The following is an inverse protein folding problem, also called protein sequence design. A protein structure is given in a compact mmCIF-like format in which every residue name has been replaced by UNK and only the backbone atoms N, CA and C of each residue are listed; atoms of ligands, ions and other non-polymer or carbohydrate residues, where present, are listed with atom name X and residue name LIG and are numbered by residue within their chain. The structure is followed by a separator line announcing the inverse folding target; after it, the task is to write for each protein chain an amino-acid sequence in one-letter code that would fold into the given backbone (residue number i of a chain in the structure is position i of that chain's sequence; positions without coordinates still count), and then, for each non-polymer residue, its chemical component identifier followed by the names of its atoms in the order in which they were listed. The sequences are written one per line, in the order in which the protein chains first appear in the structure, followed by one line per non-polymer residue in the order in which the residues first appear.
data_IF_994981833353
#
_entry.id   IF_994981833353
#
_cell.length_a   1.000
_cell.length_b   1.000
_cell.length_c   1.000
_cell.angle_alpha   90.00
_cell.angle_beta   90.00
_cell.angle_gamma   90.00
#
_symmetry.space_group_name_H-M   'P 1'
#
loop_
_entity.id
_entity.type
_entity.pdbx_description
1 polymer ?
#
# COMPACT_ATOMS: atom_id res chain seq x y z
N UNK A 1 -5.12 19.73 -21.47
CA UNK A 1 -5.17 18.53 -20.71
C UNK A 1 -3.83 18.03 -19.84
N UNK A 2 -3.53 17.78 -18.97
CA UNK A 2 -2.05 17.77 -17.88
C UNK A 2 -1.49 16.55 -17.85
N UNK A 3 -0.04 16.75 -18.44
CA UNK A 3 0.67 15.44 -18.21
C UNK A 3 0.90 15.56 -16.73
N UNK A 4 1.22 14.55 -15.76
CA UNK A 4 2.20 14.15 -15.03
C UNK A 4 3.12 13.14 -14.74
N UNK A 5 4.27 12.94 -15.09
CA UNK A 5 5.61 12.02 -15.34
C UNK A 5 5.26 11.77 -14.21
N UNK A 6 6.23 10.52 -13.90
CA UNK A 6 6.85 10.47 -12.15
C UNK A 6 7.56 10.96 -11.62
N UNK A 7 8.75 12.23 -12.41
CA UNK A 7 9.55 13.07 -11.48
C UNK A 7 8.57 14.48 -10.72
N UNK A 8 7.30 14.52 -11.75
CA UNK A 8 6.55 15.32 -11.37
C UNK A 8 5.39 15.04 -10.01
N UNK A 9 5.05 13.78 -10.48
CA UNK A 9 4.54 13.17 -9.10
C UNK A 9 5.17 12.99 -8.11
N UNK A 10 6.51 13.01 -7.97
CA UNK A 10 7.47 11.89 -6.97
C UNK A 10 7.95 13.70 -6.07
N UNK A 11 7.47 14.81 -6.51
CA UNK A 11 7.71 16.19 -6.22
C UNK A 11 6.72 16.40 -5.34
N UNK A 12 5.69 15.92 -5.15
CA UNK A 12 4.27 16.07 -4.26
C UNK A 12 4.56 15.53 -2.92
N UNK A 13 4.62 16.60 -1.54
CA UNK A 13 4.75 16.23 -0.47
C UNK A 13 3.93 15.04 0.58
N UNK A 14 4.25 14.39 1.30
CA UNK A 14 3.59 12.65 1.39
C UNK A 14 2.67 13.32 2.04
N UNK A 15 2.46 14.25 2.93
CA UNK A 15 1.47 14.78 3.85
C UNK A 15 -0.11 14.70 2.59
N UNK A 16 0.21 15.63 1.43
CA UNK A 16 -0.95 15.47 0.57
C UNK A 16 -1.29 14.24 0.25
N UNK A 17 -0.58 13.74 0.11
CA UNK A 17 -1.01 12.08 -0.29
C UNK A 17 -1.52 11.10 0.53
N UNK A 18 -1.54 11.51 1.76
CA UNK A 18 -1.72 10.60 3.16
C UNK A 18 -3.01 11.45 3.13
N UNK A 19 -3.25 12.31 3.30
CA UNK A 19 -4.49 13.42 3.39
C UNK A 19 -5.46 12.80 2.10
N UNK A 20 -4.97 12.30 1.14
CA UNK A 20 -5.76 12.51 0.12
C UNK A 20 -6.46 10.51 0.29
N UNK A 21 -5.32 9.78 0.75
CA UNK A 21 -5.63 8.51 1.26
C UNK A 21 -6.94 8.47 2.44
N UNK A 22 -6.43 9.34 3.24
CA UNK A 22 -7.71 9.61 4.57
C UNK A 22 -8.89 10.01 4.15
N UNK A 23 -8.62 10.92 2.88
CA UNK A 23 -10.48 11.17 2.14
C UNK A 23 -10.93 10.05 1.67
N UNK A 24 -10.24 9.22 0.76
CA UNK A 24 -10.67 8.21 0.45
C UNK A 24 -11.61 7.08 1.83
N UNK A 25 -10.78 6.68 2.67
CA UNK A 25 -11.74 5.89 4.19
C UNK A 25 -12.77 7.34 4.42
N UNK A 26 -12.42 8.27 4.47
CA UNK A 26 -14.28 9.23 4.62
C UNK A 26 -15.19 8.90 3.65
N UNK A 27 -14.84 9.04 2.47
CA UNK A 27 -15.54 8.61 1.15
C UNK A 27 -16.12 7.11 1.44
N UNK A 28 -15.18 6.26 1.99
CA UNK A 28 -16.21 4.47 2.30
C UNK A 28 -16.96 4.63 3.23
N UNK A 29 -17.06 5.60 4.17
CA UNK A 29 -18.21 5.92 5.60
C UNK A 29 -19.30 6.68 4.93
N UNK A 30 -19.17 7.04 4.53
CA UNK A 30 -20.10 8.03 3.57
C UNK A 30 -20.75 7.71 2.31
N UNK A 31 -20.20 6.68 2.08
CA UNK A 31 -20.85 6.35 0.75
C UNK A 31 -20.56 6.44 -0.87
N UNK A 32 -20.35 7.92 -0.23
CA UNK A 32 -20.12 9.03 -1.46
C UNK A 32 -19.32 8.69 -2.92
N UNK A 33 -19.08 7.70 -3.24
CA UNK A 33 -18.47 7.15 -4.36
C UNK A 33 -19.08 6.02 -5.41
N UNK A 34 -18.81 5.67 -6.26
CA UNK A 34 -19.12 4.81 -7.22
C UNK A 34 -17.84 3.71 -7.75
N UNK A 35 -17.59 2.55 -7.38
CA UNK A 35 -16.62 1.57 -7.84
C UNK A 35 -16.51 0.64 -7.92
N UNK A 36 -16.77 0.15 -9.16
CA UNK A 36 -17.05 -1.35 -9.65
C UNK A 36 -16.00 -2.00 -9.21
N UNK A 37 -15.89 -3.11 -9.21
CA UNK A 37 -14.79 -4.18 -9.05
C UNK A 37 -14.07 -3.79 -10.26
N UNK A 38 -12.47 -4.05 -9.91
CA UNK A 38 -11.38 -4.19 -11.37
C UNK A 38 -11.74 -5.38 -12.07
N UNK A 39 -11.51 -4.81 -13.34
CA UNK A 39 -11.55 -5.43 -14.48
C UNK A 39 -10.44 -6.27 -14.86
N UNK A 40 -10.48 -7.18 -15.19
CA UNK A 40 -9.38 -8.31 -15.46
C UNK A 40 -9.63 -8.75 -17.07
N UNK A 41 -8.65 -8.06 -17.77
CA UNK A 41 -8.88 -8.65 -18.65
C UNK A 41 -7.26 -9.63 -18.98
N UNK A 42 -7.28 -11.03 -19.48
CA UNK A 42 -6.33 -11.85 -19.30
C UNK A 42 -6.03 -12.28 -20.53
N UNK A 43 -4.82 -12.15 -21.54
CA UNK A 43 -4.35 -12.65 -22.39
C UNK A 43 -3.10 -13.67 -21.91
N UNK A 44 -2.95 -15.11 -22.10
CA UNK A 44 -2.13 -15.79 -21.75
C UNK A 44 -1.64 -15.46 -19.75
N UNK A 45 -0.25 -15.48 -20.23
CA UNK A 45 0.51 -14.72 -18.76
C UNK A 45 0.50 -13.35 -18.28
N UNK A 46 -0.81 -12.44 -19.29
CA UNK A 46 -0.42 -11.28 -19.15
C UNK A 46 -2.05 -10.71 -19.01
N UNK A 47 -1.97 -9.86 -18.01
CA UNK A 47 -2.72 -9.08 -17.49
C UNK A 47 -2.96 -7.71 -17.49
N UNK A 48 -4.57 -7.24 -18.20
CA UNK A 48 -4.75 -5.66 -18.27
C UNK A 48 -5.35 -5.56 -17.16
N UNK A 49 -5.29 -4.48 -16.32
CA UNK A 49 -6.03 -4.32 -15.06
C UNK A 49 -6.88 -3.12 -15.41
N UNK A 50 -8.55 -3.03 -15.21
CA UNK A 50 -8.87 -1.55 -15.25
C UNK A 50 -9.45 -1.50 -14.03
N UNK A 51 -9.30 -0.44 -13.43
CA UNK A 51 -9.83 0.33 -12.40
C UNK A 51 -10.67 1.47 -12.37
N UNK A 52 -11.57 2.07 -12.38
CA UNK A 52 -12.68 2.63 -12.81
C UNK A 52 -13.09 3.29 -11.23
N UNK A 53 -13.23 4.68 -11.12
CA UNK A 53 -14.27 4.78 -9.79
C UNK A 53 -14.67 6.10 -9.88
N UNK A 54 -15.69 6.24 -9.75
CA UNK A 54 -16.22 7.93 -9.52
C UNK A 54 -16.18 8.55 -8.28
N UNK A 55 -16.52 10.08 -7.67
CA UNK A 55 -16.61 10.50 -6.76
C UNK A 55 -17.40 12.01 -7.54
N UNK A 56 -17.89 12.52 -6.16
CA UNK A 56 -18.82 13.52 -6.80
C UNK A 56 -17.94 14.88 -7.76
N UNK A 57 -16.93 15.70 -7.86
CA UNK A 57 -16.30 16.22 -8.28
C UNK A 57 -15.44 15.52 -9.58
N UNK A 58 -15.03 14.74 -9.59
CA UNK A 58 -13.81 14.02 -10.94
C UNK A 58 -14.21 12.01 -10.88
N UNK A 59 -13.98 11.90 -11.73
CA UNK A 59 -13.64 10.32 -11.75
C UNK A 59 -12.40 9.87 -12.51
N UNK A 60 -11.90 8.72 -12.33
CA UNK A 60 -10.55 8.13 -12.93
C UNK A 60 -10.69 6.94 -13.20
N UNK A 61 -9.91 6.00 -14.20
CA UNK A 61 -9.55 4.98 -14.59
C UNK A 61 -8.18 5.00 -14.59
N UNK A 62 -7.47 4.10 -13.32
CA UNK A 62 -6.16 3.59 -13.97
C UNK A 62 -6.25 2.15 -15.12
N UNK A 63 -4.85 2.07 -15.83
CA UNK A 63 -4.93 0.79 -16.33
C UNK A 63 -3.82 0.64 -15.98
N UNK A 64 -3.51 -0.43 -15.85
CA UNK A 64 -2.20 -1.41 -15.28
C UNK A 64 -2.07 -2.64 -16.08
N UNK A 65 -0.82 -2.47 -17.08
CA UNK A 65 -0.14 -3.92 -17.85
C UNK A 65 0.60 -4.38 -16.76
N UNK A 66 0.04 -6.12 -16.39
CA UNK A 66 1.19 -6.87 -15.89
C UNK A 66 1.86 -8.10 -16.81
N UNK A 67 2.89 -7.88 -17.13
CA UNK A 67 3.54 -8.54 -18.33
C UNK A 67 4.93 -9.17 -17.63
N UNK A 68 4.63 -10.48 -16.99
CA UNK A 68 5.88 -11.01 -16.26
C UNK A 68 7.14 -10.83 -16.91
N UNK A 69 7.02 -11.30 -18.34
CA UNK A 69 8.55 -11.36 -19.42
C UNK A 69 9.11 -10.10 -19.91
N UNK A 70 8.12 -8.90 -19.52
CA UNK A 70 8.87 -7.73 -20.18
C UNK A 70 9.64 -7.33 -20.03
N UNK A 71 10.43 -7.80 -18.83
CA UNK A 71 12.03 -7.22 -18.31
C UNK A 71 12.91 -7.58 -19.14
N UNK A 72 12.23 -8.91 -20.05
CA UNK A 72 13.64 -9.87 -20.82
C UNK A 72 13.23 -8.42 -21.86
N UNK A 73 12.34 -7.51 -22.55
CA UNK A 73 12.47 -6.41 -23.47
C UNK A 73 12.78 -5.15 -22.74
N UNK A 74 13.90 -5.11 -21.42
CA UNK A 74 14.06 -3.76 -20.77
C UNK A 74 12.78 -3.04 -19.98
N UNK A 75 12.07 -3.43 -20.08
CA UNK A 75 10.27 -3.11 -19.36
C UNK A 75 9.96 -3.72 -18.20
N UNK A 76 9.54 -2.79 -17.09
CA UNK A 76 8.72 -3.25 -15.71
C UNK A 76 8.07 -4.16 -16.28
N UNK A 77 7.89 -5.17 -15.39
CA UNK A 77 6.82 -6.53 -15.41
C UNK A 77 5.52 -5.47 -15.18
N UNK A 78 4.91 -4.18 -14.35
CA UNK A 78 3.97 -3.59 -14.07
C UNK A 78 4.01 -2.04 -14.74
N UNK A 79 3.42 -1.79 -15.36
CA UNK A 79 3.10 -0.54 -16.07
C UNK A 79 1.81 -0.27 -15.94
N UNK A 80 1.47 1.28 -15.73
CA UNK A 80 0.28 2.04 -16.00
C UNK A 80 0.03 3.34 -16.04
N UNK A 81 -1.36 3.73 -16.26
CA UNK A 81 -1.86 5.05 -16.61
C UNK A 81 -3.23 5.37 -15.88
N UNK A 82 -2.99 6.37 -15.37
CA UNK A 82 -4.08 6.74 -14.43
C UNK A 82 -4.42 7.78 -15.71
N UNK A 83 -5.69 8.01 -15.68
CA UNK A 83 -7.07 9.27 -16.46
C UNK A 83 -7.77 9.67 -15.58
N UNK A 84 -7.68 11.09 -15.09
CA UNK A 84 -8.14 11.81 -14.56
C UNK A 84 -9.81 12.43 -15.40
N UNK A 85 -10.71 13.15 -14.84
CA UNK A 85 -11.85 13.34 -15.90
C UNK A 85 -12.13 14.09 -14.62
N UNK A 86 -13.29 15.48 -15.40
CA UNK A 86 -14.44 16.05 -14.56
C UNK A 86 -15.62 15.30 -14.88
N UNK A 87 -16.21 15.01 -13.57
CA UNK A 87 -17.53 14.28 -13.40
C UNK A 87 -18.76 15.07 -14.08
N UNK A 88 -18.61 16.83 -13.98
CA UNK A 88 -19.79 17.29 -14.50
C UNK A 88 -19.64 17.16 -16.05
N UNK A 89 -18.51 17.58 -16.55
CA UNK A 89 -18.78 17.64 -18.11
C UNK A 89 -17.74 15.92 -19.09
N UNK A 90 -17.25 15.32 -18.14
CA UNK A 90 -16.57 14.00 -19.10
C UNK A 90 -14.74 14.11 -19.46
N UNK A 91 -14.69 15.54 -19.37
CA UNK A 91 -13.51 15.92 -20.01
C UNK A 91 -12.56 15.41 -19.07
N UNK A 92 -11.47 14.87 -20.23
CA UNK A 92 -10.21 14.58 -19.25
C UNK A 92 -9.49 15.50 -18.99
N UNK A 93 -9.12 15.79 -17.57
CA UNK A 93 -7.99 16.81 -16.96
C UNK A 93 -7.04 16.17 -17.30
N UNK A 94 -6.43 15.20 -16.96
CA UNK A 94 -4.90 14.76 -16.61
C UNK A 94 -4.46 13.62 -17.65
N UNK A 95 -3.40 13.43 -17.58
CA UNK A 95 -2.77 11.53 -17.42
C UNK A 95 -1.93 11.37 -17.01
N UNK A 96 -1.12 10.74 -15.92
CA UNK A 96 -0.51 10.40 -15.12
C UNK A 96 -0.01 9.54 -15.13
N UNK A 97 1.50 9.24 -14.86
CA UNK A 97 2.39 7.73 -14.33
C UNK A 97 1.41 7.12 -13.37
N UNK A 98 0.67 5.95 -13.76
CA UNK A 98 0.25 5.26 -12.92
C UNK A 98 1.14 4.36 -11.96
N UNK A 99 2.34 4.15 -12.17
CA UNK A 99 2.74 3.18 -11.65
C UNK A 99 3.56 4.00 -10.00
N UNK A 100 3.79 5.67 -10.19
CA UNK A 100 3.91 6.64 -9.72
C UNK A 100 3.11 6.71 -8.82
N UNK A 101 1.99 6.62 -8.99
CA UNK A 101 0.70 7.03 -8.08
C UNK A 101 -0.07 5.63 -7.18
N UNK A 102 0.92 4.38 -7.61
CA UNK A 102 0.60 3.22 -6.87
C UNK A 102 1.34 3.21 -6.45
N UNK A 103 2.38 3.96 -6.47
CA UNK A 103 3.68 3.82 -5.29
C UNK A 103 3.46 4.42 -4.23
N UNK A 104 3.20 5.76 -4.24
CA UNK A 104 2.93 6.99 -3.13
C UNK A 104 1.47 6.93 -2.89
N UNK A 105 0.47 5.86 -3.31
CA UNK A 105 -0.95 6.14 -2.66
C UNK A 105 -0.36 4.83 -1.77
N UNK A 106 -0.26 3.37 -2.14
CA UNK A 106 0.07 2.26 -1.28
C UNK A 106 1.21 2.74 -0.21
N UNK A 107 1.63 3.44 -0.90
CA UNK A 107 2.67 3.70 0.85
C UNK A 107 2.12 4.36 1.68
N UNK A 108 1.38 5.32 1.08
CA UNK A 108 0.32 6.11 2.46
C UNK A 108 -0.55 5.66 2.73
N UNK A 109 -1.37 4.19 1.95
CA UNK A 109 -2.35 3.34 3.23
C UNK A 109 -1.23 2.57 4.39
N UNK A 110 -0.10 2.30 3.75
CA UNK A 110 0.73 1.69 5.21
C UNK A 110 1.05 2.57 5.98
N UNK A 111 1.14 3.82 5.91
CA UNK A 111 1.59 4.98 6.43
C UNK A 111 0.37 5.20 7.66
N UNK A 112 -0.28 5.44 6.91
CA UNK A 112 -1.68 5.65 7.73
C UNK A 112 -2.19 4.41 8.71
N UNK A 113 -1.98 3.24 8.20
CA UNK A 113 -1.89 2.02 8.87
C UNK A 113 -0.80 1.81 10.21
N UNK A 114 0.05 2.58 10.00
CA UNK A 114 0.90 3.00 11.08
C UNK A 114 1.05 4.08 11.81
N UNK A 115 0.24 5.32 11.37
CA UNK A 115 0.00 6.72 12.42
C UNK A 115 -1.22 5.62 13.39
N UNK A 116 -2.25 5.16 13.03
CA UNK A 116 -3.40 4.86 13.17
C UNK A 116 -3.41 3.74 14.38
N UNK A 117 -2.68 2.16 13.99
CA UNK A 117 -2.48 1.37 14.59
C UNK A 117 -1.05 1.28 15.93
N UNK A 118 -0.42 2.61 15.70
CA UNK A 118 0.91 2.36 16.88
C UNK A 118 0.51 3.71 17.33
N UNK A 119 1.59 3.48 18.24
CA UNK A 119 1.68 4.80 19.47
C UNK A 119 2.82 5.71 19.18
N UNK A 120 2.82 6.64 19.54
CA UNK A 120 4.40 7.77 18.78
C UNK A 120 5.38 6.88 20.04
N UNK A 121 5.53 6.04 21.08
CA UNK A 121 6.47 5.58 21.67
C UNK A 121 7.23 4.23 20.72
N UNK A 122 6.36 3.62 19.65
CA UNK A 122 7.53 2.83 18.82
C UNK A 122 8.87 3.40 18.39
N UNK A 123 9.91 2.50 18.28
CA UNK A 123 11.26 2.74 17.98
C UNK A 123 11.77 1.53 16.98
N UNK A 124 11.18 1.10 16.83
CA UNK A 124 11.74 -0.41 16.20
C UNK A 124 10.62 -0.51 15.24
N UNK A 125 11.12 -0.91 13.26
CA UNK A 125 10.12 -1.29 12.24
C UNK A 125 10.95 -2.30 11.61
N UNK A 126 9.93 -2.78 10.66
CA UNK A 126 10.95 -3.84 9.87
C UNK A 126 10.11 -3.78 8.55
N UNK A 127 10.87 -3.91 7.22
CA UNK A 127 10.07 -3.82 6.33
C UNK A 127 10.56 -5.68 5.51
N UNK A 128 9.23 -6.21 4.57
CA UNK A 128 9.61 -7.40 4.07
C UNK A 128 9.38 -7.06 3.03
N UNK A 129 10.59 -7.02 2.12
CA UNK A 129 10.54 -6.68 0.15
C UNK A 129 11.06 -5.47 0.27
N UNK A 130 12.45 -5.22 -0.58
CA UNK A 130 13.45 -3.77 -0.55
C UNK A 130 12.71 -3.41 -1.96
N UNK A 131 11.70 -3.57 -3.09
CA UNK A 131 11.47 -3.39 -3.82
C UNK A 131 10.64 -2.08 -3.72
N UNK A 132 10.28 -1.49 -4.88
CA UNK A 132 9.47 -0.02 -5.42
C UNK A 132 8.33 0.16 -3.70
N UNK A 133 7.60 -0.61 -3.79
CA UNK A 133 6.83 -0.52 -2.48
C UNK A 133 7.04 -0.49 -1.46
N UNK A 134 8.00 -1.74 -0.89
CA UNK A 134 8.66 -1.43 0.18
C UNK A 134 9.49 -0.35 0.49
N UNK A 135 10.18 -0.03 -0.46
CA UNK A 135 11.08 1.61 -0.58
C UNK A 135 9.56 2.76 0.01
N UNK A 136 8.76 2.77 -0.19
CA UNK A 136 7.55 3.58 -0.38
C UNK A 136 7.13 3.64 1.59
N UNK A 137 6.58 1.95 1.26
CA UNK A 137 6.26 2.27 2.91
C UNK A 137 7.10 2.26 3.91
N UNK A 138 8.63 2.07 3.77
CA UNK A 138 9.87 2.66 4.91
C UNK A 138 9.60 4.21 4.47
N UNK A 139 9.47 5.19 3.69
CA UNK A 139 8.92 6.16 4.13
C UNK A 139 8.07 7.26 4.49
N UNK A 140 6.43 5.99 4.24
CA UNK A 140 5.33 6.72 4.97
C UNK A 140 5.08 6.36 6.21
N UNK A 141 6.03 4.82 6.57
CA UNK A 141 6.37 4.76 7.90
C UNK A 141 7.43 5.71 8.70
N UNK A 142 8.38 6.44 8.35
CA UNK A 142 9.68 7.00 9.02
C UNK A 142 8.69 8.63 8.79
N UNK A 143 7.26 8.72 7.77
CA UNK A 143 6.89 10.12 7.76
C UNK A 143 6.08 10.21 9.58
N UNK A 144 5.61 8.89 9.97
CA UNK A 144 4.38 9.20 10.72
C UNK A 144 5.11 8.71 12.05
N UNK A 145 6.34 7.99 11.81
CA UNK A 145 6.67 7.96 13.09
C UNK A 145 8.15 7.99 13.44
N UNK A 146 8.86 8.56 14.77
CA UNK A 146 10.21 8.98 14.98
C UNK A 146 10.40 7.28 15.21
N UNK A 147 11.35 6.52 14.34
CA UNK A 147 11.88 5.27 14.40
C UNK A 147 13.45 5.39 14.94
N UNK A 148 13.81 4.27 15.29
CA UNK A 148 15.64 4.78 15.72
C UNK A 148 15.91 3.51 15.36
N UNK A 149 15.65 2.24 14.99
CA UNK A 149 15.79 1.24 13.86
C UNK A 149 15.34 0.75 13.32
N UNK A 150 15.54 0.68 12.02
CA UNK A 150 14.87 -0.03 11.36
C UNK A 150 15.47 -1.20 10.14
N UNK A 151 14.68 -2.20 10.76
CA UNK A 151 15.40 -3.61 9.76
C UNK A 151 14.61 -3.83 8.47
N UNK A 152 15.30 -3.98 7.67
CA UNK A 152 15.03 -4.27 6.06
C UNK A 152 15.81 -5.96 5.60
N UNK A 153 14.81 -6.89 5.10
CA UNK A 153 14.72 -7.76 4.72
C UNK A 153 14.38 -8.24 2.93
N UNK A 154 15.00 -8.96 2.13
CA UNK A 154 14.85 -9.06 1.07
C UNK A 154 15.59 -10.19 0.55
N UNK A 155 15.56 -11.41 -0.48
CA UNK A 155 15.84 -12.30 -0.86
C UNK A 155 17.08 -11.81 -1.94
N UNK A 156 17.11 -10.73 -2.02
CA UNK A 156 18.24 -9.84 -2.78
C UNK A 156 18.49 -8.85 -2.04
N UNK A 157 20.18 -8.95 -1.64
CA UNK A 157 20.93 -8.43 -0.70
C UNK A 157 21.66 -7.11 -1.23
N UNK A 158 21.13 -6.68 -2.46
CA UNK A 158 21.22 -5.84 -3.33
C UNK A 158 20.24 -4.99 -3.19
N UNK A 159 19.27 -5.26 -3.24
CA UNK A 159 18.23 -4.86 -3.31
C UNK A 159 17.76 -4.38 -1.84
N UNK A 160 18.29 -4.83 -0.40
CA UNK A 160 18.33 -3.96 0.39
C UNK A 160 19.57 -3.12 0.77
N UNK A 161 20.88 -3.00 0.11
CA UNK A 161 21.68 -2.17 0.06
C UNK A 161 20.63 -0.93 -0.56
N UNK A 162 20.41 -1.12 -1.82
CA UNK A 162 19.84 -0.17 -2.69
C UNK A 162 19.39 1.03 -1.78
N UNK A 163 18.28 0.06 -1.10
CA UNK A 163 16.83 0.82 -0.38
C UNK A 163 17.67 1.30 0.84
N UNK A 164 18.50 0.81 1.48
CA UNK A 164 19.35 1.29 2.71
C UNK A 164 20.09 2.69 2.23
N UNK A 165 20.87 2.54 1.09
CA UNK A 165 21.47 3.94 0.44
C UNK A 165 20.54 4.83 -0.14
N UNK A 166 19.21 4.56 -0.64
CA UNK A 166 18.17 5.32 -0.75
C UNK A 166 17.73 5.97 0.85
N UNK A 167 16.87 5.43 1.33
CA UNK A 167 16.46 5.97 2.89
C UNK A 167 17.76 6.84 3.65
N UNK A 168 19.20 6.50 3.46
CA UNK A 168 19.79 7.34 4.44
C UNK A 168 19.97 8.72 4.04
N UNK A 169 19.80 8.88 2.76
CA UNK A 169 19.84 10.62 1.87
C UNK A 169 19.01 10.92 2.18
N UNK A 170 17.63 10.54 2.72
CA UNK A 170 16.23 11.23 3.37
C UNK A 170 16.11 11.14 4.60
N UNK A 171 17.09 9.89 5.66
CA UNK A 171 16.30 10.14 7.10
C UNK A 171 18.08 9.69 7.42
N UNK A 172 18.58 10.56 8.17
CA UNK A 172 20.05 10.28 8.65
C UNK A 172 20.02 9.62 9.73
N UNK A 173 19.06 9.66 10.62
CA UNK A 173 19.20 9.57 12.14
C UNK A 173 18.86 8.61 12.89
N UNK A 174 18.80 7.47 11.99
CA UNK A 174 18.21 6.55 12.60
C UNK A 174 19.67 4.98 11.63
N UNK A 175 18.90 4.18 12.65
CA UNK A 175 20.05 2.73 12.33
C UNK A 175 19.05 2.09 11.17
N UNK A 176 20.05 1.63 10.31
CA UNK A 176 19.25 0.85 9.34
C UNK A 176 19.90 -1.23 9.52
N UNK A 177 19.20 -2.03 9.59
CA UNK A 177 20.06 -3.12 9.99
C UNK A 177 19.22 -4.62 8.58
N UNK A 178 20.50 -4.67 7.95
CA UNK A 178 19.81 -5.77 6.95
C UNK A 178 19.70 -6.96 7.52
N UNK A 179 18.50 -7.48 8.33
CA UNK A 179 18.31 -8.27 8.23
C UNK A 179 18.57 -9.73 7.86
N UNK A 180 19.33 -10.66 8.16
CA UNK A 180 19.57 -11.85 7.61
C UNK A 180 18.67 -13.25 7.61
N UNK A 181 17.46 -12.90 8.51
CA UNK A 181 16.63 -13.59 7.73
C UNK A 181 15.05 -12.93 8.32
N UNK A 182 14.02 -13.30 7.73
CA UNK A 182 12.64 -12.54 8.44
C UNK A 182 12.40 -12.64 9.39
N UNK A 183 12.57 -13.71 9.84
CA UNK A 183 12.38 -14.33 11.32
C UNK A 183 13.17 -12.94 12.70
N UNK A 184 14.43 -12.92 11.73
CA UNK A 184 15.38 -11.78 12.84
C UNK A 184 13.98 -10.46 12.76
N UNK A 185 14.01 -9.75 11.82
CA UNK A 185 13.22 -8.76 11.09
C UNK A 185 12.06 -8.54 12.28
N UNK A 186 11.49 -9.60 12.38
CA UNK A 186 9.86 -9.61 13.19
C UNK A 186 10.00 -9.91 14.84
N UNK A 187 11.59 -10.49 15.13
CA UNK A 187 11.30 -10.78 16.38
C UNK A 187 11.86 -9.04 16.84
N UNK A 188 12.37 -8.47 16.43
CA UNK A 188 13.42 -7.37 16.47
C UNK A 188 12.17 -6.35 16.47
N UNK A 189 11.07 -6.23 15.94
CA UNK A 189 10.29 -4.68 15.16
C UNK A 189 9.11 -5.15 15.70
N UNK A 190 8.98 -4.11 16.57
CA UNK A 190 7.57 -4.01 16.84
C UNK A 190 6.28 -3.53 15.58
N UNK A 191 6.36 -3.18 14.48
CA UNK A 191 5.70 -2.63 13.42
C UNK A 191 6.31 -3.43 12.55
N UNK A 192 5.48 -4.47 11.85
CA UNK A 192 6.51 -5.26 10.32
C UNK A 192 5.48 -5.27 9.18
N UNK A 193 6.36 -4.19 7.98
CA UNK A 193 5.01 -4.55 6.81
C UNK A 193 5.79 -5.48 6.02
N UNK A 194 4.82 -5.86 5.28
CA UNK A 194 5.44 -6.84 3.90
C UNK A 194 4.67 -6.39 2.70
N UNK A 195 5.72 -6.23 1.88
CA UNK A 195 5.55 -5.77 0.24
C UNK A 195 6.09 -6.15 -0.52
N UNK A 196 6.10 -7.93 -0.31
CA UNK A 196 6.43 -8.59 -1.22
C UNK A 196 5.57 -9.76 -2.31
N UNK A 197 6.02 -10.41 -3.65
CA UNK A 197 5.69 -10.79 -4.03
C UNK A 197 5.38 -12.48 -3.91
N UNK A 198 4.97 -12.74 -2.24
CA UNK A 198 5.46 -13.93 -1.87
C UNK A 198 4.48 -14.59 -2.65
N UNK A 199 4.15 -16.72 -2.58
CA UNK A 199 3.30 -17.22 -2.52
C UNK A 199 2.81 -17.88 -1.69
N UNK A 200 3.79 -17.61 -0.48
CA UNK A 200 4.31 -18.87 0.39
C UNK A 200 4.50 -17.89 1.41
N UNK A 201 4.33 -18.19 3.25
CA UNK A 201 4.84 -17.37 4.56
C UNK A 201 6.01 -17.35 4.43
N UNK A 202 6.43 -15.75 4.44
CA UNK A 202 7.71 -15.45 4.54
C UNK A 202 8.78 -16.49 5.50
N UNK A 203 8.01 -17.09 6.89
CA UNK A 203 8.83 -17.38 7.60
C UNK A 203 7.72 -17.44 8.47
N UNK A 204 8.27 -18.87 9.56
CA UNK A 204 7.77 -19.65 10.54
C UNK A 204 7.83 -18.58 11.64
N UNK A 205 6.86 -18.76 12.58
CA UNK A 205 6.54 -18.06 13.93
C UNK A 205 6.05 -18.99 15.07
N UNK A 206 5.98 -18.60 16.65
CA UNK A 206 5.72 -19.21 17.45
C UNK A 206 4.83 -17.69 17.92
N UNK A 207 3.63 -17.86 19.02
CA UNK A 207 2.83 -17.05 19.34
C UNK A 207 3.77 -15.99 20.11
N UNK A 208 4.80 -16.03 20.58
CA UNK A 208 6.08 -15.41 21.35
C UNK A 208 6.77 -14.30 20.20
N UNK A 209 6.69 -14.79 19.37
CA UNK A 209 7.31 -13.90 18.07
C UNK A 209 6.29 -12.82 17.47
N UNK A 210 5.29 -13.13 17.90
CA UNK A 210 4.03 -11.92 17.47
C UNK A 210 3.80 -11.27 18.36
N UNK A 211 3.43 -11.64 19.81
CA UNK A 211 2.48 -11.06 20.68
C UNK A 211 2.74 -9.23 20.79
N UNK A 212 1.58 -8.61 20.56
CA UNK A 212 1.45 -7.13 20.85
C UNK A 212 2.41 -6.59 19.85
N UNK A 213 2.67 -7.63 18.55
CA UNK A 213 3.19 -6.62 16.89
C UNK A 213 1.77 -5.80 16.15
N UNK A 214 2.59 -5.35 15.33
CA UNK A 214 1.44 -4.69 14.16
C UNK A 214 1.66 -5.27 13.00
N UNK A 215 0.91 -5.82 12.57
CA UNK A 215 1.68 -6.65 11.03
C UNK A 215 1.11 -5.96 9.98
N UNK A 216 1.30 -5.41 8.89
CA UNK A 216 0.71 -4.29 7.41
C UNK A 216 1.03 -5.57 6.36
N UNK A 217 -0.23 -6.25 5.79
CA UNK A 217 0.65 -7.16 4.47
C UNK A 217 0.03 -6.29 3.52
N UNK A 218 0.95 -5.62 2.81
CA UNK A 218 0.97 -4.70 1.43
C UNK A 218 1.02 -5.94 -0.12
N UNK A 219 1.87 -6.68 0.07
CA UNK A 219 2.39 -7.40 -1.07
C UNK A 219 1.17 -8.49 -1.74
N UNK A 220 0.51 -8.99 -0.65
CA UNK A 220 -0.30 -10.32 -1.44
C UNK A 220 -1.93 -9.21 -2.14
N UNK A 221 -1.93 -9.38 -3.26
CA UNK A 221 -2.95 -9.41 -3.88
C UNK A 221 -3.56 -10.03 -4.58
N UNK A 222 -3.62 -11.15 -4.49
CA UNK A 222 -4.35 -12.24 -5.49
C UNK A 222 -4.30 -13.68 -4.34
N UNK A 223 -5.67 -14.32 -4.63
CA UNK A 223 -5.63 -15.93 -3.47
C UNK A 223 -4.47 -16.88 -3.86
N UNK A 224 -4.17 -16.70 -4.57
CA UNK A 224 -2.32 -17.16 -4.26
C UNK A 224 -0.97 -16.79 -3.88
N UNK A 225 -1.28 -15.44 -3.93
CA UNK A 225 0.08 -15.07 -2.77
C UNK A 225 -0.60 -14.84 -1.18
N UNK A 226 0.92 -15.36 -0.72
CA UNK A 226 0.61 -15.27 1.05
C UNK A 226 1.79 -14.72 1.69
N UNK A 227 1.77 -13.62 2.48
CA UNK A 227 3.32 -13.09 2.91
C UNK A 227 3.05 -13.09 4.36
N UNK A 228 2.38 -13.62 4.99
CA UNK A 228 2.24 -13.95 6.57
C UNK A 228 1.69 -15.63 6.79
N UNK A 229 2.54 -15.92 7.99
CA UNK A 229 1.42 -17.21 8.57
C UNK A 229 0.53 -16.98 9.30
N UNK A 230 -0.34 -18.34 8.63
CA UNK A 230 -1.71 -17.96 9.35
C UNK A 230 -1.70 -17.91 11.12
N UNK A 231 -0.65 -18.62 11.80
CA UNK A 231 -1.27 -17.63 12.98
C UNK A 231 -1.18 -16.57 13.40
N UNK A 232 -0.72 -15.16 12.31
CA UNK A 232 -0.65 -14.37 13.14
C UNK A 232 -2.12 -13.68 12.87
N UNK A 233 -2.94 -14.35 11.59
CA UNK A 233 -3.98 -13.65 12.33
C UNK A 233 -5.19 -14.47 12.59
N UNK A 234 -4.82 -15.84 12.91
CA UNK A 234 -4.98 -16.98 14.29
C UNK A 234 -5.44 -16.18 15.67
N UNK A 235 -3.83 -15.73 16.01
CA UNK A 235 -3.38 -14.85 17.22
C UNK A 235 -3.64 -13.22 17.45
N UNK A 236 -4.28 -13.16 16.09
CA UNK A 236 -4.43 -11.39 16.52
C UNK A 236 -5.89 -10.66 17.44
N UNK A 237 -5.72 -10.16 17.94
CA UNK A 237 -6.56 -9.25 18.86
C UNK A 237 -7.52 -8.24 17.78
N UNK A 238 -7.12 -8.05 16.98
CA UNK A 238 -8.20 -7.50 15.29
C UNK A 238 -7.65 -7.64 14.41
N UNK A 239 -8.38 -7.77 13.29
CA UNK A 239 -8.20 -8.00 11.89
C UNK A 239 -8.71 -6.97 10.98
N UNK A 240 -7.97 -5.95 10.12
CA UNK A 240 -8.16 -5.01 9.34
C UNK A 240 -7.96 -5.16 8.09
N UNK A 241 -9.23 -4.50 7.54
CA UNK A 241 -8.81 -4.55 6.13
C UNK A 241 -9.26 -3.35 5.33
N UNK A 242 -9.00 -2.94 3.89
CA UNK A 242 -9.37 -1.56 3.26
C UNK A 242 -10.49 -1.41 3.20
N UNK A 243 -10.95 -2.70 2.51
CA UNK A 243 -12.06 -3.54 2.08
C UNK A 243 -12.68 -4.57 2.39
N UNK A 244 -13.88 -5.30 2.53
CA UNK A 244 -14.48 -6.30 2.55
C UNK A 244 -13.98 -7.53 1.40
N UNK A 245 -13.69 -6.86 0.28
CA UNK A 245 -13.23 -7.52 -0.63
C UNK A 245 -11.85 -7.73 -0.86
N UNK A 246 -10.81 -7.29 0.12
CA UNK A 246 -9.92 -8.08 0.22
C UNK A 246 -10.01 -9.77 0.90
N UNK A 247 -10.59 -10.12 1.46
CA UNK A 247 -11.27 -11.31 1.92
C UNK A 247 -11.24 -12.42 1.02
N UNK A 248 -11.36 -11.92 -1.00
CA UNK A 248 -11.53 -12.55 -1.82
C UNK A 248 -9.90 -12.68 -2.71
N UNK A 249 -9.32 -11.41 -2.46
CA UNK A 249 -8.46 -11.06 -3.46
C UNK A 249 -7.00 -11.23 -2.54
N UNK A 250 -6.50 -11.54 -1.36
CA UNK A 250 -5.68 -11.71 -0.76
C UNK A 250 -5.54 -13.14 -0.08
N UNK A 251 -4.45 -14.13 -0.12
CA UNK A 251 -4.44 -15.51 0.41
C UNK A 251 -4.02 -15.09 1.82
N UNK A 252 -3.13 -13.93 1.90
CA UNK A 252 -3.25 -13.84 3.72
C UNK A 252 -4.59 -13.78 4.44
N UNK A 253 -5.92 -13.15 4.12
CA UNK A 253 -6.73 -13.34 4.56
C UNK A 253 -7.71 -14.91 4.01
N UNK A 254 -7.45 -14.95 2.43
CA UNK A 254 -8.66 -16.20 2.12
C UNK A 254 -8.49 -16.87 2.69
N UNK A 255 -6.99 -17.93 2.38
CA UNK A 255 -6.25 -18.92 2.84
C UNK A 255 -6.85 -19.51 4.40
N UNK A 256 -6.76 -18.37 5.50
CA UNK A 256 -7.35 -18.54 6.63
C UNK A 256 -8.87 -18.90 6.95
N UNK A 257 -9.28 -18.09 6.11
CA UNK A 257 -10.97 -17.88 6.32
C UNK A 257 -11.39 -19.66 5.48
N UNK A 258 -10.98 -19.71 4.65
CA UNK A 258 -10.72 -21.19 4.02
C UNK A 258 -10.72 -22.37 4.84
N UNK A 259 -9.47 -22.05 6.00
CA UNK A 259 -9.18 -23.27 6.34
C UNK A 259 -9.51 -22.92 7.92
N UNK A 260 -10.92 -22.33 8.04
CA UNK A 260 -11.75 -22.39 9.14
C UNK A 260 -10.92 -21.70 10.29
N UNK A 261 -9.55 -20.68 10.11
CA UNK A 261 -9.06 -19.79 11.14
C UNK A 261 -9.24 -18.62 11.75
N UNK A 262 -10.10 -18.15 10.78
CA UNK A 262 -10.44 -17.04 11.24
C UNK A 262 -12.27 -17.03 10.92
N UNK A 263 -12.99 -15.93 11.36
CA UNK A 263 -14.67 -16.03 10.79
C UNK A 263 -14.55 -14.92 10.06
N UNK A 264 -15.45 -14.71 9.30
CA UNK A 264 -15.73 -13.48 8.04
C UNK A 264 -15.97 -12.45 9.14
N UNK A 265 -16.81 -12.59 10.16
CA UNK A 265 -17.31 -11.19 10.69
C UNK A 265 -16.72 -10.81 11.80
N UNK A 266 -15.41 -11.43 12.14
CA UNK A 266 -14.37 -10.84 12.77
C UNK A 266 -13.60 -9.75 11.87
N UNK A 267 -13.33 -9.38 10.64
CA UNK A 267 -13.09 -8.83 10.12
C UNK A 267 -13.47 -7.92 10.14
N UNK A 268 -13.18 -6.70 10.27
CA UNK A 268 -12.82 -5.08 10.21
C UNK A 268 -12.85 -4.08 8.89
N UNK A 269 -13.80 -3.46 8.46
CA UNK A 269 -13.16 -2.47 7.73
C UNK A 269 -11.97 -1.40 8.33
N UNK A 270 -11.34 -0.78 8.07
CA UNK A 270 -10.35 -0.10 8.49
C UNK A 270 -10.59 1.69 8.71
N UNK A 271 -11.79 1.51 7.42
CA UNK A 271 -12.25 3.20 7.63
C UNK A 271 -12.80 3.77 9.08
N UNK A 272 -13.72 2.83 9.49
CA UNK A 272 -14.22 2.73 11.25
C UNK A 272 -13.33 3.17 11.81
N UNK A 273 -12.14 2.61 11.64
CA UNK A 273 -11.10 3.41 12.90
C UNK A 273 -11.40 4.94 12.62
N UNK A 274 -11.24 5.71 11.66
CA UNK A 274 -10.97 7.47 11.64
C UNK A 274 -11.82 8.18 12.38
N UNK A 275 -12.87 7.32 12.81
CA UNK A 275 -13.38 8.38 13.67
C UNK A 275 -13.20 7.76 14.85
N UNK A 276 -12.44 6.70 15.43
CA UNK A 276 -12.70 6.44 16.57
C UNK A 276 -10.79 6.56 16.89
N UNK A 277 -10.79 7.20 18.33
CA UNK A 277 -9.55 7.42 19.22
C UNK A 277 -9.52 6.34 19.91
N UNK A 278 -9.44 4.98 19.34
CA UNK A 278 -9.00 3.72 19.62
C UNK A 278 -7.28 3.44 19.50
N UNK A 279 -7.21 3.09 21.41
CA UNK A 279 -5.62 2.62 21.48
C UNK A 279 -5.42 1.31 21.65
N UNK A 280 -4.81 1.21 20.83
CA UNK A 280 -3.93 -0.75 20.61
C UNK A 280 -2.49 -0.72 21.33
N UNK A 281 -2.21 -0.28 22.40
CA UNK A 281 -1.74 -0.82 23.15
C UNK A 281 -1.07 -1.93 23.50
N UNK A 282 -0.07 -3.08 22.72
CA UNK A 282 0.13 -4.16 23.21
C UNK A 282 -0.87 -5.10 22.77
N UNK A 283 -1.52 -4.68 22.03
CA UNK A 283 -2.15 -5.38 20.70
C UNK A 283 -1.45 -5.97 19.74
N UNK A 284 -2.04 -7.58 19.36
CA UNK A 284 -1.74 -8.12 17.83
C UNK A 284 -2.41 -7.90 16.71
N UNK A 285 -2.17 -7.08 15.82
CA UNK A 285 -3.06 -6.21 15.23
C UNK A 285 -2.80 -6.79 13.66
N UNK A 286 -3.80 -6.99 13.05
CA UNK A 286 -3.23 -7.66 11.29
C UNK A 286 -3.90 -6.34 10.40
N UNK A 287 -3.27 -5.72 9.64
CA UNK A 287 -4.12 -4.22 8.51
C UNK A 287 -3.52 -5.47 7.34
N UNK A 288 -4.54 -5.87 6.36
CA UNK A 288 -4.37 -6.12 5.21
C UNK A 288 -5.29 -4.82 4.02
N UNK A 289 -4.30 -4.55 3.50
CA UNK A 289 -4.69 -3.56 2.04
C UNK A 289 -4.40 -4.34 1.14
N UNK A 290 -5.52 -4.44 -0.04
CA UNK A 290 -5.18 -5.21 -1.41
C UNK A 290 -5.37 -3.65 -2.42
N UNK A 291 -5.65 -2.96 -1.59
CA UNK A 291 -5.71 -1.20 -2.74
C UNK A 291 -7.06 -1.27 -3.54
N UNK A 292 -7.63 -0.17 -3.41
CA UNK A 292 -8.93 0.41 -4.45
C UNK A 292 -8.61 1.24 -5.08
N UNK A 293 -9.52 1.16 -6.18
CA UNK A 293 -9.84 2.89 -7.46
C UNK A 293 -10.10 3.76 -6.38
N UNK A 294 -11.12 3.94 -6.08
CA UNK A 294 -11.04 5.27 -4.49
C UNK A 294 -9.71 6.00 -4.21
N UNK A 295 -8.45 5.34 -3.98
CA UNK A 295 -7.49 5.53 -3.27
C UNK A 295 -6.41 6.26 -4.82
N UNK A 296 -6.54 5.29 -5.67
CA UNK A 296 -5.78 6.36 -6.54
C UNK A 296 -7.07 7.31 -7.73
N UNK A 297 -7.95 7.26 -7.47
CA UNK A 297 -8.78 8.27 -7.69
C UNK A 297 -8.63 9.62 -6.49
N UNK A 298 -9.04 9.59 -5.37
CA UNK A 298 -8.53 11.02 -4.86
C UNK A 298 -7.15 11.34 -4.85
N UNK A 299 -6.10 10.62 -4.83
CA UNK A 299 -4.80 10.75 -4.54
C UNK A 299 -4.37 11.43 -6.17
N UNK A 300 -5.14 10.60 -7.21
CA UNK A 300 -5.00 11.65 -8.72
C UNK A 300 -5.25 13.23 -8.63
N UNK A 301 -6.39 13.26 -7.42
CA UNK A 301 -7.61 14.27 -7.70
C UNK A 301 -6.68 15.65 -6.44
N UNK A 302 -5.80 14.99 -5.98
CA UNK A 302 -4.93 16.01 -5.16
C UNK A 302 -4.05 16.72 -5.66
N UNK A 303 -3.00 15.52 -6.51
CA UNK A 303 -2.06 15.55 -7.25
C UNK A 303 -2.14 16.56 -8.48
N UNK A 304 -3.50 16.52 -9.19
CA UNK A 304 -3.42 16.99 -10.10
C UNK A 304 -4.22 18.97 -9.49
N UNK A 305 -4.99 18.72 -8.27
CA UNK A 305 -5.26 19.93 -7.96
C UNK A 305 -3.97 21.37 -7.52
N UNK A 306 -3.01 20.58 -6.54
CA UNK A 306 -2.12 20.80 -6.29
C UNK A 306 -0.70 21.04 -7.76
N UNK A 307 -0.76 20.21 -9.21
CA UNK A 307 -0.20 20.65 -9.75
C UNK A 307 -0.41 21.68 -10.74
N UNK A 308 -2.14 22.32 -10.47
CA UNK A 308 -2.25 23.32 -11.37
C UNK A 308 -2.11 24.45 -10.51
N UNK A 309 -2.33 24.42 -9.85
CA UNK A 309 -1.36 25.40 -8.54
C UNK A 309 -0.34 26.10 -9.06
N UNK A 310 0.53 25.09 -9.14
CA UNK A 310 2.20 25.40 -8.80
C UNK A 310 2.88 25.12 -9.94
N UNK A 311 1.77 25.37 -11.24
CA UNK A 311 2.05 25.32 -12.71
C UNK A 311 3.14 24.15 -12.69
N UNK A 312 3.34 22.57 -12.25
CA UNK A 312 3.80 21.44 -12.74
C UNK A 312 3.07 20.46 -13.38
N UNK A 313 3.81 19.86 -14.53
CA UNK A 313 3.32 19.30 -15.02
C UNK A 313 3.36 19.84 -16.71
N UNK A 314 3.18 19.37 -17.62
CA UNK A 314 2.81 19.53 -19.45
C UNK A 314 2.14 19.51 -19.55
N UNK A 315 1.82 20.50 -20.67
CA UNK A 315 0.01 20.44 -21.10
C UNK A 315 0.09 19.66 -22.68
N UNK A 316 -0.87 19.25 -23.04
CA UNK A 316 -0.91 18.18 -24.13
C UNK A 316 -2.15 19.11 -25.00
N UNK A 317 -2.05 19.75 -25.86
CA UNK A 317 -2.74 19.85 -26.96
C UNK A 317 -3.57 18.11 -27.38
N UNK A 318 -5.26 18.36 -26.98
CA UNK A 318 -6.09 17.19 -27.56
C UNK A 318 -7.14 17.66 -28.19
#
# INVERSE_FOLDING_TARGET
MLFLNKNAIGKIDQGVIQTAVEKAYQLVLSQLYNMPDRIHVEDHENTLLLMPCFSEKFFATKLVSVFPEARQHGQPAVNGVMVLSDNTSGQPLAIMDGAAITAQRTGAVGGLGVKILTTESIKTAGILGAGVQGLSQARYLLYNREIKTLYIYDLSNDAVAGMINTLKQEFSDLEYVAAKTPKQLVVNSKVIIAATTSKSPLFEATPDDILGKIFISIGSFRPDMQEFPSIIIERADNVFVDTLFATKESGDIATPLKDHVIEKDSIKEFAGLLEKNEIFENKTILFKSVGMALFDLTTASAIYQLAIKNNIGQNLEF
#
